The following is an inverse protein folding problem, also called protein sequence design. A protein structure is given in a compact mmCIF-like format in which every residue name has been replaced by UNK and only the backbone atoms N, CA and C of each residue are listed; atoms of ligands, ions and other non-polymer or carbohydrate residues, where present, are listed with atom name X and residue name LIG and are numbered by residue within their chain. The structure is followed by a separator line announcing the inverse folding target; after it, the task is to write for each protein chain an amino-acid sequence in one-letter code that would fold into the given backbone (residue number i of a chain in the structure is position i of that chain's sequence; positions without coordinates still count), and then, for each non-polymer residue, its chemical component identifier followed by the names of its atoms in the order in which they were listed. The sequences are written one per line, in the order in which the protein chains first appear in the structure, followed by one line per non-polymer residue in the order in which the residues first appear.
data_IF_814756203617
#
_entry.id   IF_814756203617
#
_cell.length_a   1.000
_cell.length_b   1.000
_cell.length_c   1.000
_cell.angle_alpha   90.00
_cell.angle_beta   90.00
_cell.angle_gamma   90.00
#
_symmetry.space_group_name_H-M   'P 1'
#
loop_
_entity.id
_entity.type
_entity.pdbx_description
1 polymer ?
#
# COMPACT_ATOMS: atom_id res chain seq x y z
N UNK A 1 -8.48 33.22 59.51
CA UNK A 1 -7.31 33.28 58.80
C UNK A 1 -7.05 34.00 57.42
N UNK A 2 -7.54 35.05 57.36
CA UNK A 2 -6.69 35.96 57.06
C UNK A 2 -6.34 36.23 55.58
N UNK A 3 -6.43 37.73 55.13
CA UNK A 3 -6.25 38.90 54.61
C UNK A 3 -5.17 38.50 53.75
N UNK A 4 -5.96 38.89 52.15
CA UNK A 4 -5.16 40.59 52.01
C UNK A 4 -3.76 39.99 50.52
N UNK A 5 -4.27 40.96 49.14
CA UNK A 5 -3.89 42.19 49.15
C UNK A 5 -3.88 42.55 47.57
N UNK A 6 -4.64 43.29 46.68
CA UNK A 6 -4.30 44.48 46.53
C UNK A 6 -2.97 44.79 45.10
N UNK A 7 -3.58 45.49 44.21
CA UNK A 7 -2.58 46.27 43.32
C UNK A 7 -2.83 45.81 41.82
N UNK A 8 -3.44 46.70 40.99
CA UNK A 8 -2.90 47.26 39.10
C UNK A 8 -2.14 48.16 39.81
N UNK A 9 -1.15 48.42 38.98
CA UNK A 9 -1.58 48.67 37.30
C UNK A 9 -0.05 48.21 36.32
N UNK A 10 -0.77 48.55 34.63
CA UNK A 10 0.20 48.73 33.89
C UNK A 10 1.63 49.10 34.09
N UNK A 11 2.52 48.28 32.97
CA UNK A 11 3.25 48.99 32.43
C UNK A 11 3.98 48.09 31.56
N UNK A 12 4.89 48.23 30.30
CA UNK A 12 5.79 48.06 29.43
C UNK A 12 6.51 47.34 29.68
N UNK A 13 7.52 46.49 28.81
CA UNK A 13 8.12 46.25 27.89
C UNK A 13 8.86 45.22 27.56
N UNK A 14 8.68 44.51 26.12
CA UNK A 14 9.71 44.31 25.06
C UNK A 14 9.99 42.90 25.56
N UNK A 15 9.75 41.85 25.14
CA UNK A 15 10.70 40.83 23.87
C UNK A 15 9.24 40.09 23.55
N UNK A 16 8.91 39.86 22.54
CA UNK A 16 9.94 39.25 21.12
C UNK A 16 8.75 37.86 21.02
N UNK A 17 8.60 37.83 19.85
CA UNK A 17 7.88 36.71 19.12
C UNK A 17 6.99 35.56 19.41
N UNK A 18 5.71 36.24 18.23
CA UNK A 18 5.27 34.67 17.81
C UNK A 18 4.58 34.06 17.93
N UNK A 19 3.20 34.09 18.22
CA UNK A 19 2.43 32.84 17.52
C UNK A 19 0.79 32.85 17.70
N UNK A 20 -0.25 34.09 17.98
CA UNK A 20 -1.34 34.08 18.05
C UNK A 20 -2.09 34.92 16.87
N UNK A 21 -2.00 34.79 16.21
CA UNK A 21 -2.73 35.72 14.50
C UNK A 21 -3.06 34.79 13.48
N UNK A 22 -3.39 33.41 13.58
CA UNK A 22 -4.11 33.17 12.40
C UNK A 22 -5.16 31.48 13.06
N UNK A 23 -6.10 32.08 13.64
CA UNK A 23 -7.15 31.08 13.42
C UNK A 23 -8.39 31.60 12.51
N UNK A 24 -8.02 31.62 11.55
CA UNK A 24 -8.76 31.42 10.39
C UNK A 24 -8.25 31.27 9.38
N UNK A 25 -8.67 30.21 8.41
CA UNK A 25 -8.53 28.91 7.47
C UNK A 25 -7.52 28.01 7.65
N UNK A 26 -8.23 26.65 7.45
CA UNK A 26 -8.18 25.37 7.26
C UNK A 26 -9.29 24.59 6.27
N UNK A 27 -9.33 25.01 5.21
CA UNK A 27 -9.86 24.18 4.03
C UNK A 27 -9.17 22.93 4.12
N UNK A 28 -9.95 21.95 3.74
CA UNK A 28 -9.59 20.77 3.74
C UNK A 28 -8.28 20.66 2.58
N UNK A 29 -6.78 20.37 2.98
CA UNK A 29 -5.97 19.89 2.17
C UNK A 29 -5.59 18.89 3.05
N UNK A 30 -6.57 17.74 2.49
CA UNK A 30 -6.01 16.04 2.75
C UNK A 30 -5.12 15.54 2.47
N UNK A 31 -3.59 16.22 2.08
CA UNK A 31 -2.58 15.57 1.71
C UNK A 31 -1.59 15.35 2.86
N UNK A 32 -2.64 14.00 3.30
CA UNK A 32 -2.08 13.19 4.76
C UNK A 32 -1.21 12.72 4.18
N UNK A 33 0.60 12.92 4.33
CA UNK A 33 1.43 11.81 4.84
C UNK A 33 1.51 11.77 5.85
N UNK A 34 0.70 10.48 6.53
CA UNK A 34 0.85 9.62 7.59
C UNK A 34 2.52 9.29 8.51
N UNK A 35 2.50 9.56 9.19
CA UNK A 35 4.17 9.47 10.12
C UNK A 35 4.71 8.17 9.61
N UNK A 36 4.20 7.14 8.53
CA UNK A 36 5.07 5.85 7.46
C UNK A 36 5.94 6.64 6.65
N UNK A 37 5.06 7.58 6.07
CA UNK A 37 5.28 7.89 4.50
C UNK A 37 4.77 7.33 3.39
N UNK A 38 3.65 6.27 3.54
CA UNK A 38 2.97 5.69 2.51
C UNK A 38 1.91 6.23 1.90
N UNK A 39 1.88 6.54 0.58
CA UNK A 39 0.91 6.77 -0.21
C UNK A 39 -0.48 6.51 0.22
N UNK A 40 -1.63 7.54 0.28
CA UNK A 40 -3.01 6.63 0.53
C UNK A 40 -3.25 5.48 0.37
N UNK A 41 -2.97 5.30 -1.25
CA UNK A 41 -3.51 4.36 -2.03
C UNK A 41 -2.50 2.69 -1.93
N UNK A 42 -1.64 2.87 -1.47
CA UNK A 42 -0.55 2.15 -1.26
C UNK A 42 -1.23 1.43 0.07
N UNK A 43 -1.85 1.96 1.07
CA UNK A 43 -2.29 1.57 2.30
C UNK A 43 -3.14 1.34 2.00
N UNK A 44 -4.27 1.76 1.21
CA UNK A 44 -5.51 0.81 0.89
C UNK A 44 -5.67 -0.32 0.05
N UNK A 45 -4.83 -0.61 -0.95
CA UNK A 45 -4.07 -1.71 -1.33
C UNK A 45 -3.97 -2.80 -0.67
N UNK A 46 -2.56 -2.15 0.46
CA UNK A 46 -2.59 -3.15 1.42
C UNK A 46 -3.75 -3.47 2.54
N UNK A 47 -4.47 -2.60 3.24
CA UNK A 47 -5.76 -2.88 4.26
C UNK A 47 -6.00 -4.66 3.22
N UNK A 48 -6.53 -3.99 2.07
CA UNK A 48 -7.33 -4.88 1.40
C UNK A 48 -6.94 -6.19 1.25
N UNK A 49 -5.77 -6.20 0.74
CA UNK A 49 -5.11 -7.49 0.39
C UNK A 49 -4.88 -7.86 1.77
N UNK A 50 -4.71 -7.93 3.25
CA UNK A 50 -4.39 -8.64 3.95
C UNK A 50 -5.52 -8.88 4.83
N UNK A 51 -6.42 -7.80 4.66
CA UNK A 51 -7.69 -9.13 4.77
C UNK A 51 -8.61 -9.95 4.23
N UNK A 52 -8.04 -10.23 3.14
CA UNK A 52 -8.61 -11.69 2.29
C UNK A 52 -7.77 -12.45 2.77
N UNK A 53 -6.40 -12.49 3.96
CA UNK A 53 -5.60 -13.50 3.92
C UNK A 53 -6.44 -14.74 4.74
N UNK A 54 -6.13 -15.75 4.27
CA UNK A 54 -6.45 -17.47 4.42
C UNK A 54 -7.88 -18.06 3.00
N UNK A 55 -8.42 -17.07 2.42
CA UNK A 55 -9.09 -17.21 1.22
C UNK A 55 -7.99 -18.38 0.75
N UNK A 56 -9.07 -19.09 -0.09
CA UNK A 56 -7.90 -20.78 -0.33
C UNK A 56 -7.85 -19.99 -1.76
N UNK A 57 -6.90 -20.42 -2.40
CA UNK A 57 -6.68 -20.76 -3.64
C UNK A 57 -7.65 -21.00 -4.93
N UNK A 58 -8.03 -20.57 -5.87
CA UNK A 58 -9.01 -21.12 -6.60
C UNK A 58 -8.51 -20.61 -8.35
N UNK A 59 -7.86 -21.90 -9.62
CA UNK A 59 -7.95 -21.48 -10.76
C UNK A 59 -8.07 -20.69 -11.50
N UNK A 60 -8.56 -19.34 -11.85
CA UNK A 60 -8.69 -18.81 -12.64
C UNK A 60 -9.77 -18.10 -11.78
N UNK A 61 -9.55 -18.27 -10.38
CA UNK A 61 -10.56 -17.63 -9.22
C UNK A 61 -10.70 -16.48 -8.72
N UNK A 62 -11.48 -15.23 -8.87
CA UNK A 62 -11.80 -13.59 -9.03
C UNK A 62 -12.21 -12.96 -7.67
N UNK A 63 -12.28 -13.99 -7.34
CA UNK A 63 -13.43 -12.98 -5.89
C UNK A 63 -13.02 -14.06 -4.50
N UNK A 64 -13.71 -13.73 -3.48
CA UNK A 64 -13.84 -14.20 -1.78
C UNK A 64 -14.18 -15.32 -2.04
N UNK A 65 -15.42 -15.86 -2.42
CA UNK A 65 -16.54 -16.63 -2.71
C UNK A 65 -16.49 -17.65 -3.38
N UNK A 66 -15.71 -17.61 -4.56
CA UNK A 66 -15.19 -18.57 -5.86
C UNK A 66 -13.53 -19.20 -4.99
N UNK A 67 -12.99 -18.16 -4.21
CA UNK A 67 -11.44 -18.10 -4.12
C UNK A 67 -10.13 -17.18 -5.07
N UNK A 68 -9.56 -17.22 -4.86
CA UNK A 68 -8.52 -16.57 -5.47
C UNK A 68 -7.47 -17.31 -6.62
N UNK A 69 -7.31 -17.29 -7.91
CA UNK A 69 -5.69 -17.22 -8.32
C UNK A 69 -4.84 -16.09 -8.12
N UNK A 70 -3.65 -16.14 -8.34
CA UNK A 70 -2.73 -15.31 -7.63
C UNK A 70 -2.52 -14.06 -8.56
N UNK A 71 -3.37 -13.89 -9.82
CA UNK A 71 -3.68 -12.16 -10.51
C UNK A 71 -4.78 -11.54 -10.73
N UNK A 72 -5.83 -12.78 -10.12
CA UNK A 72 -7.21 -12.62 -9.81
C UNK A 72 -7.21 -11.67 -8.04
N UNK A 73 -6.01 -12.44 -7.55
CA UNK A 73 -6.38 -11.64 -6.29
C UNK A 73 -5.81 -10.69 -6.49
N UNK A 74 -4.51 -10.10 -7.22
CA UNK A 74 -4.11 -9.22 -6.81
C UNK A 74 -5.04 -7.62 -7.67
N UNK A 75 -6.11 -8.32 -8.69
CA UNK A 75 -6.92 -7.84 -9.42
C UNK A 75 -7.72 -6.87 -8.73
N UNK A 76 -8.52 -7.95 -7.76
CA UNK A 76 -9.54 -7.69 -7.12
C UNK A 76 -8.88 -6.52 -6.05
N UNK A 77 -8.22 -6.87 -5.42
CA UNK A 77 -7.92 -5.68 -4.31
C UNK A 77 -7.31 -4.20 -4.94
N UNK A 78 -7.18 -4.34 -6.25
CA UNK A 78 -6.73 -3.64 -7.16
C UNK A 78 -8.39 -2.38 -7.16
N UNK A 79 -8.98 -3.59 -8.15
CA UNK A 79 -10.52 -2.63 -8.05
C UNK A 79 -11.19 -2.26 -6.63
N UNK A 80 -10.70 -2.87 -5.71
CA UNK A 80 -11.23 -2.59 -4.74
C UNK A 80 -10.73 -1.21 -3.70
N UNK A 81 -8.86 -0.91 -3.84
CA UNK A 81 -8.05 0.23 -3.37
C UNK A 81 -8.62 1.18 -4.35
N UNK A 82 -8.66 0.90 -6.12
CA UNK A 82 -8.43 2.17 -6.49
C UNK A 82 -9.22 1.92 -7.86
N UNK A 83 -10.27 1.29 -7.97
CA UNK A 83 -11.39 1.45 -8.80
C UNK A 83 -10.70 0.92 -10.19
N UNK A 84 -9.56 0.02 -10.17
CA UNK A 84 -8.28 0.13 -11.51
C UNK A 84 -8.44 -1.40 -11.73
N UNK A 85 -9.03 -1.40 -12.67
CA UNK A 85 -9.31 -2.74 -13.98
C UNK A 85 -7.86 -3.02 -13.85
N UNK A 86 -7.37 -4.51 -13.35
CA UNK A 86 -5.77 -5.00 -14.00
C UNK A 86 -6.17 -5.99 -15.03
N UNK A 87 -6.06 -6.54 -16.41
CA UNK A 87 -5.43 -7.93 -16.67
C UNK A 87 -5.55 -8.98 -15.79
N UNK A 88 -6.35 -10.05 -16.25
CA UNK A 88 -6.51 -11.13 -15.34
C UNK A 88 -4.89 -12.11 -15.76
N UNK A 89 -4.14 -11.60 -16.42
CA UNK A 89 -2.95 -12.45 -16.45
C UNK A 89 -1.48 -11.95 -15.83
N UNK A 90 -0.91 -12.57 -14.98
CA UNK A 90 -0.10 -11.83 -14.28
C UNK A 90 1.33 -11.27 -15.36
N UNK A 91 1.24 -12.25 -16.22
CA UNK A 91 1.95 -11.54 -17.77
C UNK A 91 1.90 -10.33 -18.53
N UNK A 92 0.40 -10.00 -18.11
CA UNK A 92 -0.11 -8.88 -18.95
C UNK A 92 -0.10 -7.58 -17.85
N UNK A 93 -0.17 -8.29 -16.36
CA UNK A 93 -0.23 -6.87 -15.59
C UNK A 93 1.29 -6.80 -15.24
N UNK A 94 2.13 -7.62 -15.63
CA UNK A 94 3.65 -7.14 -16.00
C UNK A 94 4.20 -6.38 -16.99
N UNK A 95 3.24 -5.77 -17.49
CA UNK A 95 3.33 -4.67 -18.79
C UNK A 95 3.03 -3.30 -18.66
N UNK A 96 1.98 -3.05 -17.61
CA UNK A 96 1.47 -1.83 -17.47
C UNK A 96 1.48 -0.89 -16.50
N UNK A 97 2.79 -1.63 -15.57
CA UNK A 97 3.26 -0.60 -14.44
C UNK A 97 4.87 -0.03 -14.76
N UNK A 98 5.77 1.07 -13.96
CA UNK A 98 6.61 1.19 -14.29
C UNK A 98 7.54 0.12 -13.52
N UNK A 99 8.62 -0.55 -14.12
CA UNK A 99 9.64 -1.47 -13.87
C UNK A 99 10.58 -0.77 -12.73
N UNK A 100 10.72 -1.33 -11.37
CA UNK A 100 10.92 -0.45 -10.41
C UNK A 100 11.79 -1.81 -10.11
N UNK A 101 13.47 -1.23 -9.34
CA UNK A 101 14.46 -2.33 -9.64
C UNK A 101 14.34 -2.71 -7.82
N UNK A 102 14.96 -3.61 -7.36
CA UNK A 102 14.55 -4.62 -5.97
C UNK A 102 14.97 -3.79 -4.98
N UNK A 103 15.78 -3.20 -5.14
CA UNK A 103 16.07 -1.99 -4.04
C UNK A 103 15.11 -0.87 -3.87
N UNK A 104 14.61 -0.45 -4.38
CA UNK A 104 13.62 0.38 -4.67
C UNK A 104 12.07 0.56 -4.29
N UNK A 105 11.71 -1.21 -3.64
CA UNK A 105 10.85 -1.61 -3.86
C UNK A 105 10.01 -0.97 -2.35
N UNK A 106 8.78 -0.08 -2.94
CA UNK A 106 7.82 0.20 -1.65
C UNK A 106 6.47 -0.82 -1.72
N UNK A 107 6.02 -0.45 -0.08
CA UNK A 107 4.36 -1.44 -0.10
C UNK A 107 3.74 -1.07 -1.17
N UNK A 108 3.00 -2.35 -1.43
CA UNK A 108 1.80 -1.83 -2.53
C UNK A 108 2.37 -1.90 -4.12
N UNK A 109 3.91 -2.17 -4.18
CA UNK A 109 4.49 -2.68 -5.22
C UNK A 109 4.17 -4.23 -5.70
N UNK A 110 4.26 -4.40 -7.12
CA UNK A 110 3.90 -5.78 -7.49
C UNK A 110 4.99 -6.30 -8.06
N UNK A 111 5.00 -8.23 -7.36
CA UNK A 111 6.46 -8.29 -7.12
C UNK A 111 6.04 -10.07 -8.19
N UNK A 112 7.24 -10.36 -9.17
CA UNK A 112 6.66 -10.86 -10.13
C UNK A 112 7.94 -12.56 -9.83
N UNK A 113 7.61 -13.53 -10.25
CA UNK A 113 8.03 -14.94 -10.02
C UNK A 113 7.93 -15.69 -11.46
N UNK A 114 8.84 -16.68 -10.72
CA UNK A 114 8.99 -17.83 -12.27
C UNK A 114 8.56 -18.79 -11.81
N UNK A 115 7.54 -19.23 -11.32
CA UNK A 115 7.28 -20.72 -10.55
C UNK A 115 6.80 -21.55 -11.75
N UNK A 116 5.91 -21.31 -12.83
CA UNK A 116 6.12 -21.97 -13.80
C UNK A 116 6.73 -22.09 -14.57
N UNK A 117 7.92 -22.01 -14.95
CA UNK A 117 9.12 -22.25 -15.78
C UNK A 117 8.43 -21.15 -16.84
N UNK A 118 7.94 -19.80 -16.54
CA UNK A 118 7.55 -18.90 -17.43
C UNK A 118 7.39 -17.38 -16.81
N UNK A 119 8.07 -16.46 -17.50
CA UNK A 119 8.62 -15.13 -17.04
C UNK A 119 7.26 -14.57 -16.52
N UNK A 120 7.17 -13.87 -15.23
CA UNK A 120 6.39 -13.50 -14.95
C UNK A 120 4.57 -14.30 -14.64
N UNK A 121 5.09 -15.28 -14.20
CA UNK A 121 4.10 -16.69 -13.77
C UNK A 121 3.25 -16.47 -12.67
N UNK A 122 4.05 -15.73 -11.75
CA UNK A 122 2.92 -15.65 -10.28
C UNK A 122 3.53 -13.65 -10.17
N UNK A 123 2.26 -13.55 -9.24
CA UNK A 123 2.38 -12.47 -8.84
C UNK A 123 1.97 -12.13 -7.56
N UNK A 124 2.46 -11.12 -6.81
CA UNK A 124 2.01 -11.01 -5.19
C UNK A 124 2.39 -9.45 -5.29
N UNK A 125 1.56 -8.96 -3.81
CA UNK A 125 1.79 -7.76 -3.43
C UNK A 125 2.85 -7.19 -2.45
N UNK A 126 4.03 -6.91 -2.28
CA UNK A 126 5.24 -6.54 -1.84
C UNK A 126 4.20 -5.21 -0.56
N UNK A 127 4.28 -5.99 0.57
CA UNK A 127 3.73 -5.78 2.33
C UNK A 127 5.11 -4.78 2.73
N UNK A 128 6.53 -4.66 2.14
CA UNK A 128 7.24 -3.90 2.80
C UNK A 128 8.16 -5.14 3.47
N UNK A 129 9.48 -5.07 4.19
CA UNK A 129 10.66 -5.70 4.61
C UNK A 129 10.91 -7.11 3.99
N UNK A 130 10.96 -7.08 2.57
CA UNK A 130 10.89 -8.01 1.61
C UNK A 130 9.95 -9.30 1.92
N UNK A 131 8.54 -8.95 2.24
CA UNK A 131 7.34 -9.86 2.45
C UNK A 131 6.69 -9.33 1.07
N UNK A 132 5.71 -10.20 0.91
CA UNK A 132 4.75 -10.56 0.10
C UNK A 132 3.47 -11.00 0.72
N UNK A 133 2.20 -10.51 0.29
CA UNK A 133 1.25 -10.92 -0.29
C UNK A 133 0.96 -11.65 -0.99
N UNK A 134 0.40 -13.18 -1.33
CA UNK A 134 -0.38 -13.42 -2.72
C UNK A 134 -0.80 -14.89 -2.67
N UNK A 135 -1.78 -15.21 -3.29
CA UNK A 135 -2.67 -16.64 -3.88
C UNK A 135 -1.68 -17.31 -4.49
N UNK A 136 -1.03 -18.42 -3.39
CA UNK A 136 0.10 -19.39 -4.25
C UNK A 136 -0.27 -20.51 -5.09
N UNK A 137 -1.57 -21.38 -4.82
CA UNK A 137 -1.35 -22.34 -5.37
C UNK A 137 -2.61 -23.12 -4.87
N UNK A 138 -2.91 -24.67 -5.78
CA UNK A 138 -4.31 -25.53 -4.57
C UNK A 138 -3.69 -26.08 -3.31
N UNK A 139 -4.34 -25.88 -2.98
CA UNK A 139 -4.14 -26.87 -1.85
C UNK A 139 -3.79 -25.57 -0.43
N UNK A 140 -3.26 -24.09 -1.06
CA UNK A 140 -3.08 -23.22 -0.01
C UNK A 140 -4.28 -21.86 -0.15
N UNK A 141 -4.08 -20.95 0.07
CA UNK A 141 -5.04 -19.89 0.45
C UNK A 141 -3.85 -18.54 0.55
N UNK A 142 -4.14 -17.40 0.27
CA UNK A 142 -3.82 -15.60 0.75
C UNK A 142 -3.14 -16.16 1.91
N UNK A 143 -1.82 -16.04 1.95
CA UNK A 143 -1.08 -15.43 3.02
C UNK A 143 0.71 -14.71 2.58
N UNK A 144 1.02 -14.66 3.75
CA UNK A 144 2.13 -13.49 3.34
C UNK A 144 3.46 -14.36 3.29
N UNK A 145 4.48 -13.87 2.66
CA UNK A 145 5.67 -15.40 2.24
C UNK A 145 6.71 -13.92 2.30
N UNK A 146 8.16 -14.79 2.54
CA UNK A 146 9.41 -13.74 2.47
C UNK A 146 9.81 -14.15 1.31
N UNK A 147 10.82 -12.93 0.25
CA UNK A 147 11.28 -13.45 -0.50
C UNK A 147 12.60 -13.15 -0.50
N UNK A 148 13.29 -13.31 0.99
CA UNK A 148 14.45 -13.84 1.19
C UNK A 148 14.52 -15.23 1.26
N UNK A 149 13.33 -16.04 1.56
CA UNK A 149 13.34 -17.76 1.31
C UNK A 149 14.34 -18.11 0.23
N UNK A 150 14.65 -19.03 -0.06
CA UNK A 150 15.49 -19.66 -1.09
C UNK A 150 14.76 -20.13 -2.38
N UNK A 151 13.26 -20.55 -2.07
CA UNK A 151 12.70 -20.77 -3.00
C UNK A 151 12.08 -19.41 -4.10
N UNK A 152 11.88 -18.36 -3.37
CA UNK A 152 11.34 -16.90 -3.73
C UNK A 152 12.37 -16.30 -4.57
N UNK A 153 13.24 -16.21 -3.62
CA UNK A 153 15.03 -15.55 -4.09
C UNK A 153 15.12 -16.06 -5.48
N UNK A 154 14.91 -17.37 -5.71
CA UNK A 154 15.90 -18.11 -6.99
C UNK A 154 14.42 -17.41 -8.05
N UNK A 155 13.46 -17.26 -7.66
CA UNK A 155 12.33 -17.01 -8.75
C UNK A 155 12.24 -15.85 -9.06
N UNK A 156 12.50 -14.73 -7.93
CA UNK A 156 12.37 -13.29 -8.30
C UNK A 156 12.70 -13.10 -9.48
N UNK A 157 11.84 -12.39 -10.63
CA UNK A 157 11.77 -12.03 -11.96
C UNK A 157 11.85 -10.56 -12.16
N UNK A 158 11.20 -10.06 -11.21
CA UNK A 158 10.62 -8.11 -11.33
C UNK A 158 10.06 -7.85 -10.51
N UNK A 159 9.63 -6.47 -10.63
CA UNK A 159 8.77 -5.99 -9.95
C UNK A 159 8.62 -4.62 -10.60
N UNK A 160 7.20 -3.94 -10.41
CA UNK A 160 6.30 -3.14 -10.85
C UNK A 160 5.50 -2.27 -10.36
N UNK A 161 5.63 -1.17 -10.69
CA UNK A 161 4.58 0.03 -9.84
C UNK A 161 3.50 0.38 -10.43
N UNK A 162 2.38 0.31 -10.32
CA UNK A 162 0.55 0.72 -11.03
C UNK A 162 0.75 2.48 -10.68
N UNK A 163 1.03 2.85 -11.60
CA UNK A 163 0.87 4.68 -11.34
C UNK A 163 -0.17 4.80 -11.58
N UNK A 164 -0.84 4.90 -10.49
CA UNK A 164 -2.91 5.58 -10.77
C UNK A 164 -3.17 6.84 -11.04
N UNK A 165 -2.21 7.45 -11.55
CA UNK A 165 -2.90 9.14 -11.96
C UNK A 165 -3.81 8.97 -12.51
N UNK A 166 -5.19 9.30 -12.18
CA UNK A 166 -6.59 9.52 -12.75
C UNK A 166 -5.81 11.00 -13.42
N UNK A 167 -5.94 10.28 -14.59
CA UNK A 167 -6.31 11.54 -15.62
C UNK A 167 -7.54 11.96 -16.07
N UNK A 168 -7.72 13.32 -15.01
CA UNK A 168 -8.78 14.10 -14.98
C UNK A 168 -8.59 14.73 -16.69
N UNK A 169 -9.44 14.11 -17.60
CA UNK A 169 -9.07 14.91 -19.59
C UNK A 169 -10.15 15.97 -18.87
#
# INVERSE_FOLDING_TARGET
MSIGCAANPSSNTKSNLILESKLQNSQVNSHGVDEAGWPDRAREVLVNALSLSGIRYQYGGTSPESGFDCSGFVRYVYQQASNLTLPHSARAISQIGKTIPKSELQPGDLVFFNTLKSAFSHVGIYVGNNRFIHSPSSGGGVRVEDMQQGYWQKRFNGAQRIETTVKND
#
